data_IF_074401749647
#
_entry.id   IF_074401749647
#
_cell.length_a   1.000
_cell.length_b   1.000
_cell.length_c   1.000
_cell.angle_alpha   90.00
_cell.angle_beta   90.00
_cell.angle_gamma   90.00
#
_symmetry.space_group_name_H-M   'P 1'
#
loop_
_entity.id
_entity.type
_entity.pdbx_description
1 polymer ?
#
# COMPACT_ATOMS: atom_id res chain seq x y z
N UNK A 1 -19.92 -2.08 -11.05
CA UNK A 1 -18.65 -1.41 -11.20
C UNK A 1 -17.96 -0.96 -10.04
N UNK A 2 -16.63 -1.47 -9.69
CA UNK A 2 -16.32 -1.03 -8.30
C UNK A 2 -15.11 0.71 -8.39
N UNK A 3 -15.21 1.19 -7.55
CA UNK A 3 -14.73 2.27 -7.23
C UNK A 3 -13.18 2.58 -6.26
N UNK A 4 -12.38 1.99 -6.59
CA UNK A 4 -10.69 1.51 -6.30
C UNK A 4 -9.72 2.81 -6.00
N UNK A 5 -9.64 3.29 -4.72
CA UNK A 5 -8.30 4.46 -4.23
C UNK A 5 -7.51 3.48 -4.54
N UNK A 6 -6.44 3.94 -5.12
CA UNK A 6 -4.84 3.43 -5.47
C UNK A 6 -4.02 4.35 -4.98
N UNK A 7 -3.13 3.98 -3.89
CA UNK A 7 -1.71 5.27 -3.87
C UNK A 7 -0.54 4.11 -4.57
N UNK A 8 0.23 5.09 -4.61
CA UNK A 8 1.52 4.30 -5.26
C UNK A 8 1.10 4.39 -7.01
N UNK A 9 0.16 5.09 -7.80
CA UNK A 9 -0.33 4.86 -8.76
C UNK A 9 0.78 5.23 -9.98
N UNK A 10 2.07 5.99 -9.57
CA UNK A 10 3.06 6.00 -10.69
C UNK A 10 4.34 5.19 -10.09
N UNK A 11 4.38 4.34 -9.28
CA UNK A 11 5.12 3.03 -9.36
C UNK A 11 5.00 2.02 -9.87
N UNK A 12 6.01 1.25 -10.07
CA UNK A 12 5.96 0.23 -11.19
C UNK A 12 5.07 -0.77 -11.23
N UNK A 13 4.43 -1.54 -9.94
CA UNK A 13 3.24 -2.23 -9.88
C UNK A 13 2.34 -0.96 -10.90
N UNK A 14 2.24 0.01 -9.68
CA UNK A 14 0.75 0.55 -10.16
C UNK A 14 0.76 0.93 -11.99
N UNK A 15 1.76 1.03 -12.71
CA UNK A 15 1.67 0.96 -14.19
C UNK A 15 1.32 0.06 -14.82
N UNK A 16 0.94 -1.19 -14.41
CA UNK A 16 0.43 -2.57 -15.10
C UNK A 16 -0.87 -2.52 -14.21
N UNK A 17 -0.95 -2.17 -12.92
CA UNK A 17 -2.51 -2.42 -12.42
C UNK A 17 -3.55 -2.37 -13.16
N UNK A 18 -2.70 -0.38 -13.42
CA UNK A 18 -4.08 0.26 -13.54
C UNK A 18 -4.65 0.31 -14.88
N UNK A 19 -3.96 0.26 -15.77
CA UNK A 19 -4.49 -0.08 -16.73
C UNK A 19 -5.35 -1.17 -16.80
N UNK A 20 -5.36 -2.55 -16.17
CA UNK A 20 -6.08 -3.73 -15.79
C UNK A 20 -7.20 -3.39 -15.49
N UNK A 21 -7.56 -2.63 -14.26
CA UNK A 21 -8.36 -2.60 -13.45
C UNK A 21 -8.97 -1.37 -14.42
N UNK A 22 -9.05 -0.68 -14.83
CA UNK A 22 -9.47 0.67 -15.63
C UNK A 22 -10.69 0.13 -16.40
N UNK A 23 -10.26 -1.39 -17.35
CA UNK A 23 -11.21 -2.37 -18.05
C UNK A 23 -12.58 -1.90 -17.68
N UNK A 24 -12.63 -2.24 -16.16
CA UNK A 24 -14.14 -2.54 -15.44
C UNK A 24 -14.25 -2.01 -14.14
N UNK A 25 -13.26 -1.01 -14.03
CA UNK A 25 -13.52 -0.38 -12.62
C UNK A 25 -13.28 1.20 -12.77
N UNK A 26 -13.21 2.17 -12.06
CA UNK A 26 -13.21 2.99 -11.88
C UNK A 26 -12.22 3.45 -10.83
N UNK A 27 -11.15 3.52 -11.14
CA UNK A 27 -9.71 4.00 -10.06
C UNK A 27 -9.41 5.35 -9.69
N UNK A 28 -9.08 6.10 -8.84
CA UNK A 28 -8.54 7.47 -8.08
C UNK A 28 -6.81 6.94 -8.18
N UNK A 29 -6.12 7.55 -8.87
CA UNK A 29 -5.08 7.09 -8.41
C UNK A 29 -4.05 8.07 -7.70
N UNK A 30 -3.52 8.02 -6.16
CA UNK A 30 -3.12 8.73 -5.72
C UNK A 30 -1.64 8.69 -5.80
N UNK A 31 -0.95 9.66 -6.45
CA UNK A 31 1.01 9.47 -6.03
C UNK A 31 1.56 11.14 -6.21
N UNK A 32 2.17 11.30 -5.75
CA UNK A 32 3.10 12.94 -5.33
C UNK A 32 3.05 13.67 -6.70
N UNK A 33 3.42 12.54 -7.83
CA UNK A 33 3.47 13.41 -9.39
C UNK A 33 1.92 13.05 -9.96
N UNK A 34 1.16 14.11 -10.63
CA UNK A 34 0.40 13.58 -11.36
C UNK A 34 0.65 13.40 -12.69
N UNK A 35 -0.48 12.33 -12.69
CA UNK A 35 -0.42 12.13 -14.22
C UNK A 35 -2.12 11.80 -15.08
N UNK A 36 -1.72 11.98 -16.31
CA UNK A 36 -2.91 12.09 -17.05
C UNK A 36 -4.19 11.20 -17.03
N UNK A 37 -5.31 11.85 -16.73
CA UNK A 37 -6.39 10.76 -16.03
C UNK A 37 -7.65 10.73 -17.83
N UNK A 38 -8.21 9.41 -17.30
CA UNK A 38 -9.11 9.06 -18.23
C UNK A 38 -10.40 8.95 -18.29
N UNK A 39 -11.32 8.35 -18.56
CA UNK A 39 -12.51 8.26 -18.59
C UNK A 39 -13.13 7.17 -17.29
N UNK A 40 -11.77 6.53 -17.38
CA UNK A 40 -12.53 5.49 -15.91
C UNK A 40 -11.14 5.81 -15.09
N UNK A 41 -9.87 6.60 -15.30
CA UNK A 41 -9.06 6.74 -14.17
C UNK A 41 -8.65 8.28 -13.79
N UNK A 42 -8.84 8.39 -12.79
CA UNK A 42 -9.18 10.11 -12.01
C UNK A 42 -7.54 9.81 -11.47
N UNK A 43 -6.58 10.88 -11.98
CA UNK A 43 -5.30 10.98 -11.42
C UNK A 43 -5.38 11.65 -9.69
N UNK A 44 -5.03 12.14 -8.94
CA UNK A 44 -5.02 13.06 -7.91
C UNK A 44 -3.33 13.00 -7.28
N UNK A 45 -2.98 14.42 -7.45
CA UNK A 45 -1.50 14.23 -6.98
C UNK A 45 -2.04 14.96 -5.10
N UNK A 46 -1.27 13.96 -4.40
CA UNK A 46 -1.57 14.40 -3.09
C UNK A 46 -0.14 13.69 -2.33
N UNK A 47 0.30 14.26 -0.97
CA UNK A 47 1.23 13.87 -0.16
C UNK A 47 0.16 12.90 0.91
N UNK A 48 0.05 12.26 0.98
CA UNK A 48 -0.52 10.79 2.30
C UNK A 48 -0.09 10.93 3.06
N UNK A 49 1.27 11.51 3.77
CA UNK A 49 1.93 11.82 4.82
C UNK A 49 1.01 12.87 5.47
N UNK A 50 0.26 13.93 4.68
CA UNK A 50 0.07 14.88 5.47
C UNK A 50 -1.90 14.22 5.26
N UNK A 51 -2.21 15.41 7.02
CA UNK A 51 -3.49 15.03 7.58
C UNK A 51 -4.64 15.46 6.65
N UNK A 52 -4.77 16.20 5.54
CA UNK A 52 -5.57 17.13 4.85
C UNK A 52 -6.25 16.49 3.72
N UNK A 53 -5.97 15.20 3.27
CA UNK A 53 -6.01 14.11 2.45
C UNK A 53 -7.82 14.03 2.29
N UNK A 54 -8.67 14.41 1.92
CA UNK A 54 -9.99 14.48 1.51
C UNK A 54 -10.18 13.73 0.37
N UNK A 55 -10.89 12.25 0.71
CA UNK A 55 -11.63 11.75 -0.09
C UNK A 55 -13.29 11.80 -0.57
N UNK A 56 -13.47 12.40 -1.41
CA UNK A 56 -15.04 13.16 -1.40
C UNK A 56 -15.86 11.87 -1.92
N UNK A 57 -15.13 11.07 -2.33
CA UNK A 57 -16.00 9.75 -3.50
C UNK A 57 -16.63 8.93 -2.65
N UNK A 58 -17.70 7.69 -2.44
CA UNK A 58 -17.79 6.33 -1.77
C UNK A 58 -16.69 5.90 -2.65
N UNK A 59 -15.94 4.75 -1.58
CA UNK A 59 -15.21 3.94 -2.26
C UNK A 59 -15.60 2.28 -1.94
N UNK A 60 -15.25 1.39 -2.63
CA UNK A 60 -15.53 0.16 -2.49
C UNK A 60 -14.18 -0.36 -2.07
N UNK A 61 -13.31 -0.32 -2.63
CA UNK A 61 -11.76 -1.01 -2.34
C UNK A 61 -10.76 0.19 -2.33
N UNK A 62 -9.60 -0.21 -1.12
CA UNK A 62 -8.77 0.88 -1.37
C UNK A 62 -7.35 0.09 -1.40
N UNK A 63 -6.49 -0.17 -2.57
CA UNK A 63 -5.24 -0.93 -2.62
C UNK A 63 -3.96 0.22 -2.33
N UNK A 64 -3.07 -0.13 -1.18
CA UNK A 64 -2.56 0.50 -0.89
C UNK A 64 -0.95 -0.09 -0.96
N UNK A 65 -0.31 0.94 -2.00
CA UNK A 65 1.06 0.40 -2.52
C UNK A 65 2.10 1.49 -2.43
N UNK A 66 1.56 2.67 -1.65
CA UNK A 66 2.73 3.69 -1.63
C UNK A 66 3.68 3.54 -0.73
N UNK A 67 4.96 3.31 -1.03
CA UNK A 67 5.68 3.17 -0.23
C UNK A 67 7.32 3.28 -0.44
N UNK A 68 8.08 4.11 0.62
CA UNK A 68 9.50 3.84 -0.10
C UNK A 68 9.88 2.04 0.26
N UNK A 69 10.48 1.75 -0.88
CA UNK A 69 10.98 0.44 -0.95
C UNK A 69 12.68 0.01 -0.94
N UNK A 70 13.06 1.15 -1.52
CA UNK A 70 14.27 1.32 -0.97
C UNK A 70 15.08 1.17 0.18
N UNK A 71 15.60 -0.23 0.57
CA UNK A 71 16.37 -0.38 1.98
C UNK A 71 17.33 0.28 2.37
N UNK A 72 18.36 0.57 1.52
CA UNK A 72 19.02 1.32 1.88
C UNK A 72 18.59 2.81 2.18
N UNK A 73 18.07 3.70 1.37
CA UNK A 73 17.31 4.76 1.19
C UNK A 73 16.64 4.69 3.08
N UNK A 74 15.44 3.60 3.35
CA UNK A 74 15.10 3.23 4.67
C UNK A 74 16.07 3.64 5.57
N UNK A 75 17.48 2.54 5.64
CA UNK A 75 18.50 2.53 6.35
C UNK A 75 19.13 4.24 6.66
N UNK A 76 19.50 4.90 5.89
CA UNK A 76 19.67 5.99 5.51
C UNK A 76 18.68 7.30 6.13
N UNK A 77 17.37 7.11 6.06
CA UNK A 77 16.29 7.68 6.65
C UNK A 77 15.17 6.98 7.15
N UNK A 78 15.29 6.59 8.30
CA UNK A 78 14.64 5.96 8.69
C UNK A 78 13.23 6.49 9.16
N UNK A 79 13.37 7.72 9.71
CA UNK A 79 12.27 8.88 10.02
C UNK A 79 11.27 9.53 8.80
N UNK A 80 11.79 9.19 7.81
CA UNK A 80 11.30 9.71 6.94
C UNK A 80 10.16 8.01 6.11
N UNK A 81 11.03 7.16 6.19
CA UNK A 81 10.50 5.45 5.92
C UNK A 81 9.34 5.39 6.54
N UNK A 82 9.56 5.65 7.91
CA UNK A 82 8.34 5.19 8.92
C UNK A 82 6.94 6.25 8.63
N UNK A 83 7.65 7.64 8.10
CA UNK A 83 6.47 8.36 7.87
C UNK A 83 6.15 8.25 6.77
N UNK A 84 6.35 7.78 5.58
CA UNK A 84 5.15 7.36 4.50
C UNK A 84 5.11 5.57 4.88
N UNK A 85 5.98 4.83 4.83
CA UNK A 85 5.15 3.39 4.62
C UNK A 85 4.17 3.35 6.31
N UNK A 86 4.18 3.51 7.39
CA UNK A 86 3.47 3.31 8.28
C UNK A 86 2.92 4.20 8.39
N UNK A 87 3.09 5.49 8.58
CA UNK A 87 1.88 6.99 9.42
C UNK A 87 0.55 6.92 8.05
N UNK A 88 1.34 6.73 6.87
CA UNK A 88 0.37 6.85 5.74
C UNK A 88 -0.66 5.25 5.96
N UNK A 89 0.28 4.62 5.82
CA UNK A 89 -1.37 2.97 6.14
C UNK A 89 -1.86 3.43 7.21
N UNK A 90 -1.79 4.02 7.59
CA UNK A 90 -2.83 4.39 9.46
C UNK A 90 -3.71 5.15 8.59
N UNK A 91 -3.37 6.35 7.63
CA UNK A 91 -4.13 7.28 7.69
C UNK A 91 -5.35 6.43 6.62
N UNK A 92 -4.96 6.00 5.45
CA UNK A 92 -5.41 4.85 4.57
C UNK A 92 -6.52 4.21 5.28
N UNK A 93 -6.18 3.32 6.26
CA UNK A 93 -7.01 2.76 7.26
C UNK A 93 -8.24 3.91 7.63
N UNK A 94 -7.97 4.64 7.90
CA UNK A 94 -8.59 5.39 8.62
C UNK A 94 -9.52 5.61 7.88
N UNK A 95 -9.33 6.27 6.32
CA UNK A 95 -9.96 6.36 5.06
C UNK A 95 -10.77 5.01 4.98
N UNK A 96 -10.30 3.92 4.70
CA UNK A 96 -11.32 2.69 5.02
C UNK A 96 -12.11 2.60 5.72
N UNK A 97 -12.02 2.70 6.91
CA UNK A 97 -12.83 3.08 7.89
C UNK A 97 -14.05 3.73 8.27
N UNK A 98 -13.98 5.01 7.85
CA UNK A 98 -14.51 5.82 7.68
C UNK A 98 -16.10 5.85 5.91
N UNK A 99 -14.97 4.58 5.64
CA UNK A 99 -16.01 4.70 3.88
C UNK A 99 -16.43 3.32 3.70
N UNK A 100 -16.18 2.34 5.01
CA UNK A 100 -16.69 1.12 4.99
C UNK A 100 -15.87 0.51 3.43
N UNK A 101 -14.69 0.31 3.00
CA UNK A 101 -14.05 -0.19 1.78
C UNK A 101 -12.99 -1.48 2.53
N UNK A 102 -13.50 -2.05 1.29
CA UNK A 102 -12.05 -3.11 1.64
C UNK A 102 -11.21 -2.41 1.46
N UNK A 103 -9.86 -3.12 2.04
CA UNK A 103 -8.47 -2.65 2.15
C UNK A 103 -7.36 -3.84 1.94
N UNK A 104 -6.92 -3.71 0.58
CA UNK A 104 -5.51 -4.33 0.37
C UNK A 104 -4.36 -3.63 0.52
N UNK A 105 -3.53 -4.36 1.58
CA UNK A 105 -2.68 -3.25 1.95
C UNK A 105 -1.42 -4.53 1.13
N UNK A 106 -0.46 -3.71 0.47
CA UNK A 106 0.92 -4.26 0.13
C UNK A 106 2.41 -4.38 0.83
N UNK A 107 1.91 -5.49 1.40
CA UNK A 107 3.60 -5.29 2.14
C UNK A 107 4.66 -6.06 1.35
N UNK A 108 5.45 -6.98 2.02
CA UNK A 108 6.93 -7.25 1.40
C UNK A 108 7.46 -8.70 2.02
N UNK A 109 7.88 -9.65 1.32
CA UNK A 109 8.47 -10.70 1.99
C UNK A 109 9.74 -10.21 2.91
N UNK A 110 10.41 -9.24 2.83
CA UNK A 110 11.19 -8.30 4.03
C UNK A 110 10.83 -8.76 5.19
N UNK A 111 9.66 -8.64 4.97
CA UNK A 111 8.69 -8.60 6.49
C UNK A 111 8.84 -9.92 7.31
N UNK A 112 9.47 -10.88 6.33
CA UNK A 112 10.02 -12.41 6.98
C UNK A 112 11.21 -12.19 8.21
N UNK A 113 12.21 -11.05 7.37
CA UNK A 113 13.11 -10.78 7.57
C UNK A 113 14.33 -11.82 7.05
N UNK A 114 15.16 -13.00 7.59
CA UNK A 114 16.46 -13.70 7.49
C UNK A 114 15.82 -15.10 8.17
N UNK A 115 15.03 -15.41 6.81
CA UNK A 115 14.54 -16.98 7.48
C UNK A 115 15.34 -17.94 6.72
N UNK A 116 15.51 -19.15 7.20
CA UNK A 116 16.93 -19.85 6.72
C UNK A 116 16.03 -21.39 6.08
N UNK A 117 14.74 -21.59 6.51
CA UNK A 117 13.72 -22.77 5.91
C UNK A 117 12.74 -22.11 5.08
N UNK A 118 12.91 -22.89 3.40
CA UNK A 118 12.57 -22.36 2.75
C UNK A 118 11.50 -23.99 2.21
N UNK A 119 10.10 -24.26 1.36
CA UNK A 119 9.65 -22.97 1.52
C UNK A 119 8.66 -22.31 2.78
N UNK A 120 8.74 -20.94 2.75
CA UNK A 120 8.18 -20.08 3.69
C UNK A 120 6.47 -19.87 3.83
N UNK A 121 6.02 -20.43 4.75
CA UNK A 121 4.73 -20.18 5.24
C UNK A 121 3.70 -18.91 5.77
N UNK A 122 2.79 -18.17 5.31
CA UNK A 122 2.31 -17.28 5.67
C UNK A 122 2.30 -17.29 6.73
N UNK A 123 2.39 -17.91 7.78
CA UNK A 123 2.49 -17.78 9.28
C UNK A 123 3.67 -18.26 9.88
N UNK A 124 4.46 -18.20 8.37
CA UNK A 124 5.99 -17.95 9.78
C UNK A 124 6.11 -16.81 10.36
N UNK A 125 6.79 -17.16 11.53
CA UNK A 125 7.41 -15.82 12.18
C UNK A 125 8.02 -14.62 11.97
N UNK A 126 7.38 -13.55 11.54
CA UNK A 126 8.43 -12.38 10.76
C UNK A 126 9.25 -11.72 11.89
N UNK A 127 10.62 -11.52 11.59
CA UNK A 127 11.92 -10.76 12.58
C UNK A 127 12.28 -9.87 11.23
N UNK A 128 12.16 -8.99 10.87
CA UNK A 128 12.85 -7.97 10.16
C UNK A 128 13.62 -7.30 10.72
N UNK A 129 14.62 -6.96 9.55
CA UNK A 129 15.65 -6.95 9.94
C UNK A 129 16.32 -4.99 9.53
N UNK A 130 15.45 -4.60 9.33
CA UNK A 130 16.01 -3.75 8.03
C UNK A 130 14.94 -2.31 8.67
N UNK A 131 15.07 -1.40 8.91
CA UNK A 131 13.96 -0.50 8.69
C UNK A 131 12.88 -0.19 7.95
N UNK A 132 13.25 -0.87 6.47
CA UNK A 132 12.22 -1.02 5.50
C UNK A 132 11.14 -2.21 6.05
N UNK A 133 12.19 -3.43 6.25
CA UNK A 133 11.16 -4.96 6.70
C UNK A 133 10.61 -3.99 7.88
N UNK A 134 11.28 -3.56 9.02
CA UNK A 134 9.99 -3.19 10.12
C UNK A 134 9.16 -2.44 9.99
N UNK A 135 8.96 -1.14 9.03
CA UNK A 135 7.90 -0.05 8.53
C UNK A 135 6.93 -1.01 7.68
N UNK A 136 7.28 -1.87 6.79
CA UNK A 136 5.74 -3.41 6.31
C UNK A 136 5.33 -3.76 7.76
N UNK A 137 6.43 -4.44 8.61
CA UNK A 137 5.62 -5.51 9.71
C UNK A 137 4.92 -4.56 10.43
N UNK A 138 5.17 -3.08 10.70
CA UNK A 138 4.48 -2.40 11.66
C UNK A 138 3.38 -2.21 10.96
N UNK A 139 3.02 -1.80 9.30
CA UNK A 139 1.70 -1.61 8.63
C UNK A 139 1.15 -2.68 8.52
N UNK A 140 1.23 -4.09 8.57
CA UNK A 140 0.86 -5.37 8.75
C UNK A 140 -0.22 -5.41 10.33
N UNK A 141 1.15 -5.01 11.33
CA UNK A 141 0.12 -4.86 12.80
C UNK A 141 -1.07 -4.00 12.98
N UNK A 142 -0.73 -2.56 12.27
CA UNK A 142 -1.96 -1.87 11.75
C UNK A 142 -3.05 -2.53 11.19
N UNK A 143 -2.58 -2.63 9.94
CA UNK A 143 -3.96 -3.95 8.96
C UNK A 143 -4.60 -4.95 10.35
N UNK A 144 -3.98 -5.70 11.29
CA UNK A 144 -4.40 -6.39 11.83
C UNK A 144 -5.25 -6.35 12.68
N UNK A 145 -4.94 -5.42 13.63
CA UNK A 145 -5.60 -4.29 14.29
C UNK A 145 -6.51 -3.58 14.03
N UNK A 146 -6.60 -2.69 13.00
CA UNK A 146 -7.97 -2.35 12.60
C UNK A 146 -8.93 -3.19 11.90
N UNK A 147 -8.66 -4.63 11.68
CA UNK A 147 -9.40 -5.79 10.97
C UNK A 147 -9.94 -6.23 12.29
N UNK A 148 -9.29 -6.69 13.41
CA UNK A 148 -9.92 -6.90 14.50
C UNK A 148 -10.75 -5.64 15.37
N UNK A 149 -10.62 -4.69 15.79
CA UNK A 149 -11.02 -3.42 16.35
C UNK A 149 -12.29 -3.49 16.12
N UNK A 150 -12.34 -2.86 14.49
CA UNK A 150 -13.11 -2.39 13.62
C UNK A 150 -13.94 -3.30 13.16
N UNK A 151 -13.76 -4.36 12.60
CA UNK A 151 -14.29 -5.53 11.63
C UNK A 151 -14.26 -5.39 10.18
N UNK A 152 -12.90 -4.58 9.69
CA UNK A 152 -12.66 -4.04 8.42
C UNK A 152 -11.66 -5.23 7.89
N UNK A 153 -12.62 -5.36 6.56
CA UNK A 153 -12.28 -6.94 5.21
C UNK A 153 -10.92 -6.04 4.70
N UNK A 154 -9.71 -6.42 5.54
CA UNK A 154 -8.67 -6.64 5.29
C UNK A 154 -7.74 -7.46 4.75
N UNK A 155 -7.04 -7.65 2.99
CA UNK A 155 -5.77 -8.45 3.28
C UNK A 155 -4.64 -7.96 3.15
N UNK A 156 -3.45 -8.52 3.09
CA UNK A 156 -2.42 -8.43 3.07
C UNK A 156 -1.69 -8.93 2.70
N UNK A 157 -0.77 -8.83 1.37
CA UNK A 157 -0.29 -9.13 0.26
C UNK A 157 1.88 -8.91 0.93
N UNK A 158 2.39 -10.07 0.88
CA UNK A 158 3.44 -10.26 0.97
C UNK A 158 4.53 -10.50 -0.22
N UNK A 159 4.29 -9.32 -1.09
CA UNK A 159 5.25 -9.60 -2.19
C UNK A 159 6.51 -10.00 -2.65
N UNK A 160 7.26 -11.20 -2.98
CA UNK A 160 8.62 -11.43 -3.31
C UNK A 160 8.74 -10.39 -4.37
N UNK A 161 10.12 -10.31 -5.29
CA UNK A 161 10.99 -9.77 -6.40
C UNK A 161 9.58 -9.74 -7.28
N UNK A 162 9.53 -8.74 -8.05
CA UNK A 162 8.42 -8.64 -9.01
C UNK A 162 9.51 -7.83 -9.93
N UNK A 163 9.17 -8.15 -10.91
CA UNK A 163 10.43 -7.76 -12.11
C UNK A 163 9.42 -7.91 -13.20
N UNK A 164 9.92 -7.11 -14.45
CA UNK A 164 9.21 -6.67 -15.94
C UNK A 164 9.71 -5.90 -16.54
N UNK A 165 9.01 -5.63 -18.05
CA UNK A 165 9.58 -4.53 -18.82
C UNK A 165 9.38 -3.29 -17.96
N UNK A 166 11.09 -2.66 -18.06
CA UNK A 166 10.99 -1.42 -17.12
C UNK A 166 11.20 -1.28 -15.44
N UNK A 167 11.30 -2.72 -15.12
CA UNK A 167 12.01 -2.64 -14.11
C UNK A 167 13.28 -2.33 -13.17
#
# INVERSE_FOLDING_TARGET
>A
MKKILITGATGFIGNYLIPELTKNHKIIGISKNKIKSSKNFISSSADITKSNLKVKNQLTDIIHMAAYSDVNYCNLNPIKCYELNVKSTQRMLEIARKKDSKFLFISSSHAYGNLIKQPISENALCNPSTHYASSKRMSEILCETYSKTYGLDIQIARIFSVYGPKS
#
